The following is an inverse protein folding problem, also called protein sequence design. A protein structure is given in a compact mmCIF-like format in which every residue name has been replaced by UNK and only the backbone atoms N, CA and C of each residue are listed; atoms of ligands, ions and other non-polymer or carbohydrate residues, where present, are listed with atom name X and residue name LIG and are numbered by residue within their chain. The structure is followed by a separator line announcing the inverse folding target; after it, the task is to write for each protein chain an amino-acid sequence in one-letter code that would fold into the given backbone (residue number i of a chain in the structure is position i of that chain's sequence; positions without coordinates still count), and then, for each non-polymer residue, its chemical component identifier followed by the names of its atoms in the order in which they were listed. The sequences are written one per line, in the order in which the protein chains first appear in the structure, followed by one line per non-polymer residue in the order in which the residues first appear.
data_IF_071272068550
#
_entry.id   IF_071272068550
#
_cell.length_a   1.000
_cell.length_b   1.000
_cell.length_c   1.000
_cell.angle_alpha   90.00
_cell.angle_beta   90.00
_cell.angle_gamma   90.00
#
_symmetry.space_group_name_H-M   'P 1'
#
loop_
_entity.id
_entity.type
_entity.pdbx_description
1 polymer ?
#
# COMPACT_ATOMS: atom_id res chain seq x y z
N UNK A 1 -14.74 -32.09 5.16
CA UNK A 1 -13.76 -31.12 4.24
C UNK A 1 -12.54 -30.28 4.67
N UNK A 2 -11.32 -31.00 4.16
CA UNK A 2 -10.19 -30.73 4.92
C UNK A 2 -9.97 -28.78 4.77
N UNK A 3 -8.86 -28.22 6.04
CA UNK A 3 -8.67 -26.95 6.44
C UNK A 3 -8.10 -26.57 5.09
N UNK A 4 -7.20 -27.42 4.66
CA UNK A 4 -5.52 -27.37 4.05
C UNK A 4 -6.52 -26.58 2.59
N UNK A 5 -7.82 -27.02 2.19
CA UNK A 5 -8.30 -26.95 0.47
C UNK A 5 -9.39 -25.93 1.08
N UNK A 6 -9.57 -25.21 1.91
CA UNK A 6 -10.16 -24.24 2.02
C UNK A 6 -9.74 -22.67 2.02
N UNK A 7 -8.33 -23.07 3.09
CA UNK A 7 -6.98 -21.83 2.92
C UNK A 7 -6.48 -21.58 1.18
N UNK A 8 -6.80 -22.72 0.37
CA UNK A 8 -5.94 -22.68 -0.81
C UNK A 8 -7.07 -22.13 -1.71
N UNK A 9 -8.68 -22.02 -1.72
CA UNK A 9 -9.81 -21.67 -2.52
C UNK A 9 -9.72 -19.73 -1.95
N UNK A 10 -9.18 -19.90 -0.57
CA UNK A 10 -9.59 -18.42 -0.36
C UNK A 10 -8.42 -17.73 -0.77
N UNK A 11 -7.16 -17.85 -0.78
CA UNK A 11 -6.22 -17.24 -1.64
C UNK A 11 -6.47 -17.01 -2.69
N UNK A 12 -6.61 -18.21 -3.43
CA UNK A 12 -7.10 -18.09 -5.09
C UNK A 12 -8.16 -17.16 -5.68
N UNK A 13 -9.01 -16.90 -4.66
CA UNK A 13 -10.52 -16.00 -4.71
C UNK A 13 -9.86 -14.34 -4.54
N UNK A 14 -8.62 -14.16 -3.44
CA UNK A 14 -8.23 -12.90 -2.98
C UNK A 14 -7.37 -12.41 -4.19
N UNK A 15 -6.32 -13.27 -4.92
CA UNK A 15 -5.37 -12.99 -6.02
C UNK A 15 -6.63 -12.52 -7.44
N UNK A 16 -7.56 -13.35 -7.41
CA UNK A 16 -8.83 -13.12 -8.66
C UNK A 16 -8.95 -11.50 -8.51
N UNK A 17 -9.32 -11.01 -6.87
CA UNK A 17 -9.89 -9.97 -6.92
C UNK A 17 -9.01 -9.02 -6.98
N UNK A 18 -7.83 -8.90 -6.57
CA UNK A 18 -6.44 -8.36 -7.04
C UNK A 18 -6.48 -8.29 -8.50
N UNK A 19 -6.23 -9.14 -9.49
CA UNK A 19 -6.08 -9.10 -10.64
C UNK A 19 -6.72 -8.08 -11.50
N UNK A 20 -8.10 -8.58 -11.00
CA UNK A 20 -9.66 -7.62 -11.69
C UNK A 20 -9.35 -6.28 -10.96
N UNK A 21 -9.13 -5.90 -10.00
CA UNK A 21 -9.32 -4.85 -9.65
C UNK A 21 -8.05 -3.98 -10.07
N UNK A 22 -6.74 -4.44 -10.21
CA UNK A 22 -5.96 -3.76 -10.79
C UNK A 22 -5.83 -3.25 -12.50
N UNK A 23 -6.42 -4.49 -13.15
CA UNK A 23 -7.17 -4.46 -14.25
C UNK A 23 -7.63 -3.02 -14.86
N UNK A 24 -8.95 -3.40 -14.36
CA UNK A 24 -10.01 -2.20 -13.94
C UNK A 24 -9.45 -0.75 -13.52
N UNK A 25 -8.39 -0.65 -12.92
CA UNK A 25 -7.95 0.89 -12.30
C UNK A 25 -6.51 0.97 -13.47
N UNK A 26 -6.17 0.19 -14.38
CA UNK A 26 -5.72 0.40 -15.20
C UNK A 26 -6.16 1.20 -16.48
N UNK A 27 -7.41 0.47 -16.77
CA UNK A 27 -8.15 0.65 -17.77
C UNK A 27 -9.16 1.60 -17.67
N UNK A 28 -10.08 1.88 -16.79
CA UNK A 28 -10.75 3.20 -16.49
C UNK A 28 -10.52 4.26 -15.15
N UNK A 29 -9.41 3.78 -14.39
CA UNK A 29 -9.22 4.61 -13.40
C UNK A 29 -9.94 4.23 -11.75
N UNK A 30 -9.38 4.65 -10.95
CA UNK A 30 -9.53 4.41 -9.46
C UNK A 30 -10.92 4.46 -9.65
N UNK A 31 -11.64 5.94 -9.20
CA UNK A 31 -13.35 5.81 -8.82
C UNK A 31 -13.89 5.44 -9.90
N UNK A 32 -14.16 4.90 -11.29
CA UNK A 32 -14.89 3.70 -12.03
C UNK A 32 -14.61 2.27 -11.70
N UNK A 33 -13.98 2.14 -11.05
CA UNK A 33 -13.36 0.63 -10.83
C UNK A 33 -14.31 0.24 -9.53
N UNK A 34 -15.66 -0.23 -9.93
CA UNK A 34 -16.47 0.01 -8.70
C UNK A 34 -16.47 -1.80 -8.14
N UNK A 35 -17.04 -2.15 -6.74
CA UNK A 35 -17.14 -3.65 -6.39
C UNK A 35 -18.05 -4.06 -7.27
N UNK A 36 -19.33 -3.31 -7.33
CA UNK A 36 -19.86 -4.49 -8.39
C UNK A 36 -19.01 -4.93 -9.58
N UNK A 37 -18.72 -3.89 -10.71
CA UNK A 37 -17.96 -4.30 -11.66
C UNK A 37 -16.89 -5.65 -11.37
N UNK A 38 -15.74 -5.05 -10.50
CA UNK A 38 -14.77 -6.08 -9.73
C UNK A 38 -15.55 -7.27 -9.50
N UNK A 39 -16.72 -7.59 -8.77
CA UNK A 39 -17.25 -8.85 -8.35
C UNK A 39 -17.50 -9.77 -10.01
N UNK A 40 -18.26 -8.80 -11.20
CA UNK A 40 -19.19 -9.39 -11.91
C UNK A 40 -17.83 -9.44 -12.90
N UNK A 41 -16.71 -8.74 -13.03
CA UNK A 41 -15.89 -9.28 -13.94
C UNK A 41 -14.62 -10.63 -13.35
N UNK A 42 -14.46 -10.88 -11.92
CA UNK A 42 -14.02 -11.52 -11.55
C UNK A 42 -14.81 -12.98 -11.42
N UNK A 43 -15.95 -12.65 -11.63
CA UNK A 43 -16.99 -13.81 -11.79
C UNK A 43 -16.87 -14.48 -10.50
N UNK A 44 -17.81 -13.56 -9.38
CA UNK A 44 -17.76 -14.07 -8.08
C UNK A 44 -19.34 -12.92 -7.37
N UNK A 45 -19.50 -13.61 -6.71
CA UNK A 45 -20.73 -12.81 -6.05
C UNK A 45 -20.39 -11.45 -5.05
N UNK A 46 -21.10 -10.95 -5.24
CA UNK A 46 -21.06 -9.22 -4.46
C UNK A 46 -20.82 -9.46 -2.89
N UNK A 47 -21.44 -10.13 -2.22
CA UNK A 47 -21.47 -11.07 -1.15
C UNK A 47 -19.97 -11.61 -0.86
N UNK A 48 -19.12 -12.28 -1.45
CA UNK A 48 -17.90 -12.96 -1.48
C UNK A 48 -16.69 -11.16 -1.74
N UNK A 49 -17.24 -10.59 -2.17
CA UNK A 49 -16.25 -9.72 -2.39
C UNK A 49 -16.42 -8.81 -0.85
N UNK A 50 -17.42 -8.47 -0.85
CA UNK A 50 -17.17 -7.81 0.92
C UNK A 50 -17.26 -8.80 2.24
N UNK A 51 -17.19 -9.85 2.01
CA UNK A 51 -16.73 -11.17 2.73
C UNK A 51 -15.32 -11.29 3.49
N UNK A 52 -14.43 -10.60 1.77
CA UNK A 52 -12.91 -10.76 1.68
C UNK A 52 -12.99 -8.80 1.99
N UNK A 53 -13.61 -8.53 1.39
CA UNK A 53 -12.90 -6.91 1.92
C UNK A 53 -13.88 -6.02 2.01
N UNK A 54 -14.71 -5.79 3.63
CA UNK A 54 -15.47 -5.10 4.31
C UNK A 54 -15.54 -3.52 3.75
N UNK A 55 -14.42 -2.99 3.54
CA UNK A 55 -14.25 -1.16 2.64
C UNK A 55 -14.49 -1.52 1.60
N UNK A 56 -15.19 -2.50 0.87
CA UNK A 56 -14.58 -2.66 -0.55
C UNK A 56 -13.46 -2.43 -1.42
N UNK A 57 -13.83 -1.51 -2.39
CA UNK A 57 -11.74 -1.39 -3.12
C UNK A 57 -10.83 -0.66 -2.12
N UNK A 58 -11.43 -0.05 -1.28
CA UNK A 58 -10.31 0.46 -0.36
C UNK A 58 -9.73 -0.33 1.02
N UNK A 59 -10.45 -1.21 1.17
CA UNK A 59 -9.97 -2.37 1.75
C UNK A 59 -8.89 -3.55 0.81
N UNK A 60 -9.20 -3.45 -0.57
CA UNK A 60 -8.82 -4.14 -1.54
C UNK A 60 -6.90 -3.31 -1.48
N UNK A 61 -6.89 -2.15 -1.34
CA UNK A 61 -5.74 -1.06 -1.59
C UNK A 61 -5.33 -1.74 -0.44
N UNK A 62 -5.82 -1.36 0.93
CA UNK A 62 -5.15 -0.94 2.14
C UNK A 62 -4.35 -2.68 2.29
N UNK A 63 -4.99 -4.01 2.19
CA UNK A 63 -4.76 -5.03 2.36
C UNK A 63 -3.39 -5.73 1.55
N UNK A 64 -3.60 -5.02 0.07
CA UNK A 64 -2.88 -5.40 -0.76
C UNK A 64 -1.12 -4.79 -0.38
N UNK A 65 -1.22 -3.12 -0.35
CA UNK A 65 -0.50 -2.53 0.86
C UNK A 65 0.58 -3.25 1.81
N UNK A 66 -0.24 -3.81 2.78
CA UNK A 66 0.25 -4.72 3.91
C UNK A 66 0.97 -5.73 3.55
N UNK A 67 0.45 -6.83 2.61
CA UNK A 67 1.24 -7.72 2.31
C UNK A 67 2.31 -7.21 1.25
N UNK A 68 2.26 -6.52 0.33
CA UNK A 68 3.59 -5.76 -0.10
C UNK A 68 4.39 -5.51 0.25
N UNK A 69 4.58 -4.20 1.64
CA UNK A 69 5.51 -3.81 2.51
C UNK A 69 5.85 -5.26 3.30
N UNK A 70 5.27 -6.03 3.94
CA UNK A 70 5.65 -7.43 4.83
C UNK A 70 6.26 -8.38 3.55
N UNK A 71 6.44 -8.33 2.26
CA UNK A 71 7.41 -8.91 1.73
C UNK A 71 8.50 -8.06 0.51
N UNK A 72 8.52 -6.73 1.06
CA UNK A 72 9.60 -5.97 0.81
C UNK A 72 10.33 -5.21 1.68
N UNK A 73 10.38 -5.17 2.46
CA UNK A 73 10.63 -4.79 4.06
C UNK A 73 11.70 -5.47 4.39
N UNK A 74 12.44 -6.29 3.67
CA UNK A 74 13.76 -7.22 4.57
C UNK A 74 14.46 -6.27 5.48
N UNK A 75 14.41 -5.81 6.54
CA UNK A 75 15.75 -5.20 7.59
C UNK A 75 16.82 -5.18 7.02
N UNK A 76 17.33 -6.86 6.51
CA UNK A 76 18.53 -6.89 6.24
C UNK A 76 19.18 -5.71 5.23
N UNK A 77 18.69 -5.24 4.08
CA UNK A 77 18.81 -4.51 3.48
C UNK A 77 19.28 -3.05 4.35
N UNK A 78 18.37 -2.94 5.40
CA UNK A 78 18.45 -1.77 5.71
C UNK A 78 19.83 -1.58 7.52
N UNK A 79 20.30 -2.89 7.44
CA UNK A 79 21.11 -3.03 8.19
C UNK A 79 22.69 -3.13 7.87
N UNK A 80 22.67 -3.30 6.40
CA UNK A 80 23.97 -2.82 5.49
C UNK A 80 24.51 -1.99 5.31
N UNK A 81 23.21 -0.78 5.73
CA UNK A 81 23.80 0.87 5.54
C UNK A 81 24.87 0.92 6.24
N UNK A 82 25.92 2.01 5.72
CA UNK A 82 27.03 2.73 6.63
C UNK A 82 27.42 3.83 6.33
N UNK A 83 27.81 4.83 6.69
CA UNK A 83 27.89 6.27 6.04
C UNK A 83 29.07 5.88 5.07
N UNK A 84 29.51 5.26 4.61
CA UNK A 84 30.76 4.97 3.74
C UNK A 84 29.94 4.51 2.70
N UNK A 85 28.77 4.10 2.53
CA UNK A 85 28.08 3.02 1.12
C UNK A 85 27.07 3.66 0.83
N UNK A 86 26.42 5.32 1.64
CA UNK A 86 25.16 5.57 0.94
C UNK A 86 24.70 6.10 -0.37
N UNK A 87 25.74 6.39 -1.03
CA UNK A 87 25.19 6.89 -2.64
C UNK A 87 25.08 5.34 -3.29
N UNK A 88 25.93 4.55 -3.32
CA UNK A 88 26.13 2.89 -3.60
C UNK A 88 24.56 2.38 -3.80
N UNK A 89 24.44 2.24 -2.19
CA UNK A 89 22.52 2.11 -1.40
C UNK A 89 21.73 2.63 -1.91
N UNK A 90 21.86 3.87 -2.16
CA UNK A 90 20.76 4.74 -2.56
C UNK A 90 20.26 4.80 -3.91
N UNK A 91 21.25 4.49 -4.45
CA UNK A 91 21.36 4.07 -5.87
C UNK A 91 20.70 2.54 -6.31
N UNK A 92 21.20 1.77 -5.74
CA UNK A 92 20.29 0.62 -5.43
C UNK A 92 18.92 0.42 -5.15
N UNK A 93 18.56 1.27 -3.97
CA UNK A 93 17.46 1.35 -3.41
C UNK A 93 16.88 2.14 -4.46
N UNK A 94 16.76 3.33 -5.43
CA UNK A 94 16.06 4.20 -6.19
C UNK A 94 16.15 2.94 -7.55
N UNK A 95 16.95 2.16 -7.75
CA UNK A 95 16.87 1.40 -9.07
C UNK A 95 15.76 0.27 -8.71
N UNK A 96 15.41 -0.26 -8.04
CA UNK A 96 14.35 -1.37 -7.25
C UNK A 96 13.18 -0.88 -6.96
N UNK A 97 13.14 0.74 -6.52
CA UNK A 97 11.49 1.54 -6.38
C UNK A 97 11.31 2.04 -7.96
N UNK A 98 12.39 2.26 -8.77
CA UNK A 98 12.16 2.54 -10.04
C UNK A 98 11.39 1.09 -11.25
N UNK A 99 12.26 -0.08 -10.75
CA UNK A 99 11.76 -1.03 -10.81
C UNK A 99 10.32 -1.94 -10.77
N UNK A 100 10.54 -1.35 -9.32
CA UNK A 100 9.25 -2.21 -8.99
C UNK A 100 7.90 -1.28 -8.89
N UNK A 101 8.48 0.26 -9.04
CA UNK A 101 6.92 1.55 -9.32
C UNK A 101 6.27 0.83 -10.92
N UNK A 102 7.48 0.48 -11.78
CA UNK A 102 7.03 0.31 -13.43
C UNK A 102 5.87 -1.13 -13.62
N UNK A 103 6.72 -2.46 -12.37
CA UNK A 103 5.62 -3.14 -12.44
C UNK A 103 4.35 -3.36 -11.91
N UNK A 104 4.38 -2.33 -10.83
CA UNK A 104 3.10 -2.10 -10.12
C UNK A 104 2.57 -0.81 -10.58
N UNK A 105 2.32 -0.14 -11.50
CA UNK A 105 1.87 1.03 -12.45
C UNK A 105 0.23 1.48 -11.55
N UNK A 106 -0.49 -0.55 -11.96
CA UNK A 106 -1.82 -0.29 -11.28
C UNK A 106 -2.01 -0.14 -9.71
N UNK A 107 -1.12 -0.71 -9.55
CA UNK A 107 -1.10 -0.18 -7.58
C UNK A 107 -0.87 1.14 -7.15
N UNK A 108 0.22 1.49 -7.88
CA UNK A 108 0.47 3.08 -7.35
C UNK A 108 -0.43 4.21 -7.74
N UNK A 109 -1.54 3.64 -9.24
CA UNK A 109 -2.57 4.72 -9.68
C UNK A 109 -3.72 4.43 -8.07
N UNK A 110 -3.88 3.05 -8.02
CA UNK A 110 -4.77 3.10 -6.87
C UNK A 110 -4.76 3.56 -5.86
N UNK A 111 -3.71 3.17 -5.15
CA UNK A 111 -2.71 3.49 -4.26
C UNK A 111 -3.21 5.12 -4.12
N UNK A 112 -2.38 5.66 -4.92
CA UNK A 112 -2.33 7.43 -4.62
C UNK A 112 -3.57 7.82 -4.89
N UNK A 113 -4.63 7.41 -5.86
CA UNK A 113 -6.15 7.93 -5.75
C UNK A 113 -6.84 7.55 -4.70
N UNK A 114 -6.47 6.42 -3.76
CA UNK A 114 -7.22 5.94 -2.46
C UNK A 114 -6.92 7.04 -1.25
N UNK A 115 -5.25 7.10 -1.50
CA UNK A 115 -4.86 7.95 -0.46
C UNK A 115 -5.35 9.54 -0.54
N UNK A 116 -5.41 10.31 -1.41
CA UNK A 116 -5.28 11.25 -1.75
C UNK A 116 -6.87 12.15 -1.97
N UNK A 117 -8.13 10.55 -2.05
CA UNK A 117 -9.21 10.88 -2.22
C UNK A 117 -10.29 10.85 -0.81
N UNK A 118 -9.40 10.35 0.09
CA UNK A 118 -10.01 9.11 1.33
C UNK A 118 -9.36 10.14 2.56
N UNK A 119 -10.06 10.72 3.65
CA UNK A 119 -9.59 10.59 4.85
C UNK A 119 -9.34 9.40 5.45
N UNK A 120 -10.08 8.54 5.53
CA UNK A 120 -9.68 7.29 6.17
C UNK A 120 -8.22 6.73 5.89
N UNK A 121 -7.91 7.02 4.45
CA UNK A 121 -6.43 6.65 4.17
C UNK A 121 -5.92 7.50 3.99
N UNK A 122 -5.84 8.65 4.02
CA UNK A 122 -5.03 10.05 4.21
C UNK A 122 -3.75 9.78 4.88
N UNK A 123 -4.00 8.62 5.94
CA UNK A 123 -3.33 7.97 7.10
C UNK A 123 -3.09 6.78 7.04
N UNK A 124 -1.73 6.17 6.53
CA UNK A 124 -1.66 4.34 7.06
C UNK A 124 -0.48 4.29 7.69
N UNK A 125 -0.90 3.74 8.55
CA UNK A 125 0.14 2.86 9.72
C UNK A 125 0.44 1.28 9.43
N UNK A 126 1.64 0.70 9.18
CA UNK A 126 2.13 -0.54 9.80
C UNK A 126 2.72 -0.89 10.46
N UNK A 127 2.41 -1.83 11.24
CA UNK A 127 3.03 -2.52 12.26
C UNK A 127 3.65 -3.39 11.93
N UNK A 128 5.63 -3.72 11.65
CA UNK A 128 6.12 -4.67 11.78
C UNK A 128 6.81 -5.25 13.03
N UNK A 129 7.32 -6.12 12.57
CA UNK A 129 8.24 -6.95 14.05
C UNK A 129 8.80 -6.06 14.82
N UNK A 130 9.91 -5.39 14.12
CA UNK A 130 10.51 -4.62 14.10
C UNK A 130 10.65 -2.55 14.29
N UNK A 131 9.58 -2.51 13.95
CA UNK A 131 9.30 -1.02 13.75
C UNK A 131 8.06 -0.58 13.08
N UNK A 132 7.77 0.32 12.53
CA UNK A 132 6.54 1.24 11.67
C UNK A 132 6.47 1.68 10.81
N UNK A 133 6.19 1.85 9.53
CA UNK A 133 5.83 2.66 8.44
C UNK A 133 4.76 2.82 8.49
N UNK A 134 4.79 4.47 8.29
CA UNK A 134 4.00 5.66 8.41
C UNK A 134 4.01 6.10 6.99
N UNK A 135 2.34 6.28 6.13
CA UNK A 135 2.38 6.82 4.78
C UNK A 135 1.38 7.70 5.27
N UNK A 136 1.83 9.26 4.91
CA UNK A 136 0.78 10.64 5.35
C UNK A 136 0.10 11.05 3.56
N UNK A 137 -0.08 11.73 3.44
CA UNK A 137 -0.63 12.46 2.38
C UNK A 137 -0.12 13.76 2.89
N UNK A 138 0.31 14.60 1.77
CA UNK A 138 1.26 15.68 1.95
C UNK A 138 0.72 16.53 0.94
N UNK A 139 -0.08 17.51 0.90
CA UNK A 139 -0.71 17.89 -0.74
C UNK A 139 -1.60 17.37 -1.12
N UNK A 140 -2.02 17.75 -2.39
CA UNK A 140 -3.01 17.23 -3.02
C UNK A 140 -2.23 16.23 -4.13
N UNK A 141 -1.15 15.98 -4.14
CA UNK A 141 -0.52 15.39 -5.32
C UNK A 141 1.18 14.53 -4.83
N UNK A 142 1.08 14.73 -3.60
CA UNK A 142 2.25 14.06 -2.30
C UNK A 142 1.79 12.75 -1.15
N UNK A 143 2.96 12.47 -0.38
CA UNK A 143 2.77 11.56 0.34
C UNK A 143 3.98 11.30 1.12
N UNK A 144 4.17 11.95 2.04
CA UNK A 144 5.54 11.57 3.04
C UNK A 144 5.13 10.00 3.78
N UNK A 145 6.33 9.47 3.43
CA UNK A 145 6.39 8.24 3.80
C UNK A 145 7.45 7.59 4.91
N UNK A 146 7.62 7.48 6.24
CA UNK A 146 8.36 6.90 7.35
C UNK A 146 8.02 6.04 7.77
N UNK A 147 9.87 5.19 8.26
CA UNK A 147 10.02 4.22 8.64
C UNK A 147 10.56 5.04 10.11
N UNK A 148 10.00 3.89 11.53
CA UNK A 148 10.99 4.11 12.50
C UNK A 148 10.95 2.20 13.12
N UNK A 149 11.53 2.47 14.50
CA UNK A 149 11.80 0.90 14.81
C UNK A 149 10.51 1.36 16.51
N UNK A 150 10.34 0.32 16.87
CA UNK A 150 9.42 -0.42 17.59
C UNK A 150 9.75 0.79 19.08
N UNK A 151 10.82 1.33 19.56
CA UNK A 151 11.36 1.75 20.32
C UNK A 151 10.95 3.62 20.48
N UNK A 152 11.32 3.66 19.69
CA UNK A 152 10.27 5.49 18.70
C UNK A 152 9.33 5.64 19.58
N UNK A 153 9.24 6.85 19.83
CA UNK A 153 7.69 7.37 20.11
C UNK A 153 7.10 7.71 19.40
N UNK A 154 5.99 6.84 18.98
CA UNK A 154 5.41 6.98 17.97
C UNK A 154 3.96 8.30 17.40
N UNK A 155 4.05 8.59 18.91
CA UNK A 155 3.30 9.83 18.90
C UNK A 155 3.65 11.07 18.43
N UNK A 156 4.82 11.35 19.00
CA UNK A 156 5.74 12.52 18.75
C UNK A 156 6.79 12.80 16.95
N UNK A 157 6.95 11.30 16.85
CA UNK A 157 6.59 11.20 15.20
C UNK A 157 5.54 11.29 14.30
N UNK A 158 4.73 11.05 14.80
CA UNK A 158 3.67 10.84 13.65
C UNK A 158 3.09 12.68 14.10
N UNK A 159 3.28 13.63 15.55
CA UNK A 159 3.13 15.08 15.34
C UNK A 159 4.00 15.67 14.33
N UNK A 160 5.56 15.34 14.38
CA UNK A 160 5.87 16.01 13.62
C UNK A 160 6.30 15.92 11.84
N UNK A 161 5.43 14.34 11.42
CA UNK A 161 5.78 14.22 10.01
C UNK A 161 3.95 15.06 9.71
N UNK A 162 2.93 15.06 10.38
CA UNK A 162 1.25 15.91 10.23
C UNK A 162 2.40 17.55 9.98
N UNK A 163 3.26 17.88 10.94
CA UNK A 163 3.89 19.63 10.58
C UNK A 163 4.28 19.36 9.35
N UNK A 164 5.53 18.37 9.07
CA UNK A 164 6.40 18.11 7.78
C UNK A 164 5.14 18.55 6.67
N UNK A 165 3.84 17.16 6.81
CA UNK A 165 3.37 17.36 5.57
C UNK A 165 2.34 18.92 4.93
N UNK A 166 2.03 19.31 5.98
CA UNK A 166 1.57 20.73 6.28
C UNK A 166 2.67 21.83 5.30
N UNK A 167 3.76 21.28 5.87
CA UNK A 167 4.88 22.31 5.07
C UNK A 167 5.36 22.00 3.60
N UNK A 168 5.44 20.84 3.10
CA UNK A 168 5.29 20.24 2.02
C UNK A 168 4.02 20.78 1.38
N UNK A 169 2.82 20.61 1.70
CA UNK A 169 1.48 21.19 1.10
C UNK A 169 1.47 22.93 0.75
N UNK A 170 2.59 23.42 1.34
CA UNK A 170 2.53 24.62 0.85
C UNK A 170 3.28 25.04 -0.56
N UNK A 171 4.10 23.77 -0.10
CA UNK A 171 5.24 23.92 -1.58
C UNK A 171 5.30 23.41 -2.83
N UNK A 172 3.93 22.59 -3.00
CA UNK A 172 3.54 22.01 -3.97
C UNK A 172 2.15 22.09 -4.37
#
# INVERSE_FOLDING_TARGET
MSIKKKARNKEATIKKIYNTFFKLVLEEGFHKASTNKIAKEAKISIGTLYHHFPDGKKGIIRKYFENSVETSFELEEFKKFNMSNIPSVFRGFVSNVLKNHKENKAYNLAFRSAILSDENLAQLYIKGSEGYLLVMQAGQNAVLTVSTSKDARLGLIMLDCRRMCEKIAKLI
#
